data_IF_381112571253
#
_entry.id   IF_381112571253
#
_cell.length_a   1.000
_cell.length_b   1.000
_cell.length_c   1.000
_cell.angle_alpha   90.00
_cell.angle_beta   90.00
_cell.angle_gamma   90.00
#
_symmetry.space_group_name_H-M   'P 1'
#
loop_
_entity.id
_entity.type
_entity.pdbx_description
1 polymer ?
#
# COMPACT_ATOMS: atom_id res chain seq x y z
N UNK A 1 -15.87 45.25 23.07
CA UNK A 1 -14.89 44.34 22.85
C UNK A 1 -15.39 42.50 22.46
N UNK A 2 -16.20 42.58 21.57
CA UNK A 2 -15.15 41.59 21.07
C UNK A 2 -15.67 39.82 21.69
N UNK A 3 -16.57 39.36 21.45
CA UNK A 3 -16.92 37.99 21.67
C UNK A 3 -16.51 37.26 20.05
N UNK A 4 -14.93 36.61 20.67
CA UNK A 4 -14.36 35.41 18.99
C UNK A 4 -15.25 34.21 19.90
N UNK A 5 -16.31 33.63 19.00
CA UNK A 5 -15.93 32.86 17.62
C UNK A 5 -15.49 31.85 17.52
N UNK A 6 -16.08 30.35 17.69
CA UNK A 6 -16.05 29.38 16.85
C UNK A 6 -14.84 28.65 17.13
N UNK A 7 -14.62 26.78 17.73
CA UNK A 7 -14.23 25.94 16.97
C UNK A 7 -14.73 24.61 17.53
N UNK A 8 -16.03 24.24 17.10
CA UNK A 8 -16.85 23.56 17.10
C UNK A 8 -15.99 22.37 16.99
N UNK A 9 -14.69 21.32 17.74
CA UNK A 9 -14.05 20.09 17.66
C UNK A 9 -15.20 19.01 17.02
N UNK A 10 -15.35 18.88 15.98
CA UNK A 10 -15.85 17.41 14.82
C UNK A 10 -15.73 16.24 16.26
N UNK A 11 -17.11 15.88 16.13
CA UNK A 11 -16.96 14.44 16.73
C UNK A 11 -16.14 13.27 15.82
N UNK A 12 -14.42 12.99 16.35
CA UNK A 12 -14.26 11.79 15.58
C UNK A 12 -15.32 10.88 14.92
N UNK A 13 -15.41 11.27 14.04
CA UNK A 13 -16.61 9.48 13.03
C UNK A 13 -16.00 8.02 12.96
N UNK A 14 -15.93 7.70 14.45
CA UNK A 14 -15.83 5.71 14.59
C UNK A 14 -17.05 6.02 13.64
N UNK A 15 -16.09 5.37 12.35
CA UNK A 15 -16.38 4.53 11.32
C UNK A 15 -16.82 3.03 12.17
N UNK A 16 -17.86 2.57 12.39
CA UNK A 16 -17.83 1.05 12.77
C UNK A 16 -17.13 0.16 12.33
N UNK A 17 -16.00 -0.22 12.82
CA UNK A 17 -15.33 -1.41 11.81
C UNK A 17 -15.50 -2.60 12.96
N UNK A 18 -16.67 -3.45 11.39
CA UNK A 18 -17.19 -4.81 11.15
C UNK A 18 -15.62 -5.45 11.07
N UNK A 19 -14.63 -5.60 11.96
CA UNK A 19 -13.62 -5.80 12.06
C UNK A 19 -13.69 -7.44 11.18
N UNK A 20 -15.00 -8.01 11.60
CA UNK A 20 -15.11 -9.41 10.92
C UNK A 20 -15.35 -9.59 9.22
N UNK A 21 -15.84 -8.67 8.93
CA UNK A 21 -15.93 -8.46 7.42
C UNK A 21 -15.09 -8.63 6.32
N UNK A 22 -13.98 -7.28 6.74
CA UNK A 22 -12.79 -7.39 5.99
C UNK A 22 -11.68 -8.88 6.20
N UNK A 23 -11.86 -9.06 7.84
CA UNK A 23 -11.06 -10.56 8.35
C UNK A 23 -11.26 -11.51 7.28
N UNK A 24 -12.55 -12.11 7.07
CA UNK A 24 -13.34 -12.62 6.25
C UNK A 24 -12.85 -12.56 4.81
N UNK A 25 -12.95 -11.61 4.22
CA UNK A 25 -12.54 -11.15 3.00
C UNK A 25 -10.74 -11.62 2.44
N UNK A 26 -9.77 -11.08 3.77
CA UNK A 26 -8.86 -11.90 3.44
C UNK A 26 -8.84 -12.88 4.06
N UNK A 27 -9.04 -14.02 4.46
CA UNK A 27 -8.95 -15.42 4.90
C UNK A 27 -9.70 -16.08 3.40
N UNK A 28 -11.01 -15.72 2.57
CA UNK A 28 -11.29 -16.44 1.23
C UNK A 28 -10.20 -16.14 0.33
N UNK A 29 -9.67 -14.68 0.20
CA UNK A 29 -8.39 -14.61 -0.89
C UNK A 29 -7.18 -15.49 -0.53
N UNK A 30 -6.86 -15.26 0.46
CA UNK A 30 -6.03 -16.54 1.05
C UNK A 30 -5.86 -18.06 0.72
N UNK A 31 -7.21 -18.65 1.12
CA UNK A 31 -7.75 -19.80 0.76
C UNK A 31 -7.75 -20.05 -1.15
N UNK A 32 -8.45 -18.87 -1.61
CA UNK A 32 -8.63 -18.62 -3.19
C UNK A 32 -6.94 -18.85 -3.60
N UNK A 33 -5.69 -18.58 -2.91
CA UNK A 33 -4.40 -18.55 -3.46
C UNK A 33 -3.59 -20.06 -2.93
N UNK A 34 -4.25 -21.01 -1.37
CA UNK A 34 -3.78 -22.08 -1.63
C UNK A 34 -4.17 -22.75 -2.63
N UNK A 35 -5.40 -23.25 -2.73
CA UNK A 35 -6.19 -23.62 -3.88
C UNK A 35 -5.58 -23.31 -5.57
N UNK A 36 -5.18 -22.53 -5.72
CA UNK A 36 -4.50 -22.24 -6.93
C UNK A 36 -2.89 -22.94 -6.92
N UNK A 37 -2.29 -23.26 -5.65
CA UNK A 37 -0.73 -23.82 -5.50
C UNK A 37 -0.02 -22.82 -5.12
N UNK A 38 -0.32 -21.84 -5.02
CA UNK A 38 0.56 -20.22 -4.58
C UNK A 38 0.66 -20.34 -3.34
N UNK A 39 2.10 -20.36 -2.76
CA UNK A 39 2.66 -20.10 -1.30
C UNK A 39 2.85 -18.37 -1.10
N UNK A 40 1.59 -18.04 -0.45
CA UNK A 40 1.09 -16.63 0.06
C UNK A 40 2.34 -16.24 0.87
N UNK A 41 3.19 -16.94 1.58
CA UNK A 41 3.95 -16.90 2.38
C UNK A 41 5.34 -17.46 2.40
N UNK A 42 6.04 -17.27 1.42
CA UNK A 42 7.26 -17.40 0.90
C UNK A 42 8.30 -17.68 1.51
N UNK A 43 9.64 -18.71 2.05
CA UNK A 43 10.33 -18.34 3.12
C UNK A 43 11.50 -17.10 2.88
N UNK A 44 11.44 -17.35 1.86
CA UNK A 44 12.90 -16.26 0.83
C UNK A 44 12.07 -15.76 -0.02
N UNK A 45 12.52 -14.05 -0.29
CA UNK A 45 12.13 -13.61 -2.08
C UNK A 45 13.77 -12.42 -2.19
N UNK A 46 13.86 -13.14 -3.06
CA UNK A 46 15.05 -12.72 -3.66
C UNK A 46 15.15 -11.15 -4.24
N UNK A 47 15.48 -10.38 -3.65
CA UNK A 47 15.01 -8.49 -3.63
C UNK A 47 16.67 -8.47 -4.76
N UNK A 48 16.34 -7.83 -5.88
CA UNK A 48 17.69 -7.33 -6.07
C UNK A 48 18.50 -5.98 -5.57
N UNK A 49 17.55 -4.97 -5.30
CA UNK A 49 17.62 -3.72 -4.57
C UNK A 49 16.78 -3.68 -3.62
N UNK A 50 17.23 -2.47 -2.68
CA UNK A 50 15.99 -1.98 -1.98
C UNK A 50 16.07 -0.46 -2.74
N UNK A 51 14.87 0.24 -2.11
CA UNK A 51 13.90 1.19 -2.27
C UNK A 51 14.64 2.38 -2.42
N UNK A 52 15.42 2.34 -0.90
CA UNK A 52 16.10 3.64 -0.70
C UNK A 52 17.36 3.83 -1.92
N UNK A 53 17.85 2.93 -2.26
CA UNK A 53 19.12 2.51 -3.49
C UNK A 53 19.07 3.18 -4.56
N UNK A 54 17.72 3.01 -5.17
CA UNK A 54 16.99 3.14 -6.21
C UNK A 54 16.36 4.67 -5.98
N UNK A 55 15.99 5.05 -5.18
CA UNK A 55 15.80 6.74 -4.73
C UNK A 55 16.66 7.25 -5.20
N UNK A 56 17.69 7.15 -4.80
CA UNK A 56 19.10 7.60 -4.95
C UNK A 56 19.66 7.93 -6.60
N UNK A 57 19.82 6.50 -7.04
CA UNK A 57 19.95 5.55 -7.89
C UNK A 57 19.40 6.93 -9.31
N UNK A 58 18.18 7.15 -9.33
CA UNK A 58 17.16 7.83 -10.13
C UNK A 58 16.63 9.09 -9.77
N UNK A 59 17.56 9.45 -9.15
CA UNK A 59 17.31 11.37 -8.29
C UNK A 59 16.67 12.00 -9.07
N UNK A 60 17.71 11.99 -10.40
CA UNK A 60 17.99 13.22 -11.01
C UNK A 60 17.35 12.50 -12.54
N UNK A 61 16.41 11.53 -12.75
CA UNK A 61 15.87 11.31 -13.96
C UNK A 61 14.94 11.86 -14.38
N UNK A 62 15.16 12.75 -15.54
CA UNK A 62 13.87 13.35 -16.14
C UNK A 62 12.49 13.02 -16.10
N UNK A 63 11.49 13.93 -16.00
CA UNK A 63 10.00 13.58 -16.46
C UNK A 63 9.56 12.51 -17.44
N UNK A 64 9.04 11.69 -17.35
CA UNK A 64 8.93 10.90 -18.83
C UNK A 64 9.99 10.18 -19.43
N UNK A 65 11.17 10.21 -18.88
CA UNK A 65 12.10 9.23 -18.96
C UNK A 65 11.64 7.76 -18.67
N UNK A 66 11.90 6.72 -19.60
CA UNK A 66 11.81 5.20 -18.99
C UNK A 66 13.55 4.64 -19.07
N UNK A 67 13.71 3.78 -17.99
CA UNK A 67 15.26 2.61 -18.21
C UNK A 67 14.81 1.12 -18.36
N UNK A 68 15.26 0.79 -18.86
CA UNK A 68 15.25 -0.75 -19.60
C UNK A 68 15.72 -1.61 -18.36
N UNK A 69 16.65 -1.06 -16.96
CA UNK A 69 16.17 -1.86 -15.64
C UNK A 69 15.51 -2.80 -14.96
N UNK A 70 15.47 -4.02 -15.38
CA UNK A 70 14.71 -4.64 -14.47
C UNK A 70 15.15 -5.23 -12.99
N UNK A 71 14.26 -4.86 -11.78
CA UNK A 71 14.41 -4.93 -10.75
C UNK A 71 13.58 -5.68 -10.05
N UNK A 72 14.07 -6.52 -8.88
CA UNK A 72 12.60 -6.96 -7.83
C UNK A 72 12.83 -6.20 -6.24
N UNK A 73 12.12 -6.09 -6.26
CA UNK A 73 11.43 -4.92 -4.94
C UNK A 73 11.03 -5.80 -3.81
N UNK A 74 10.79 -5.68 -2.54
CA UNK A 74 9.93 -5.75 -1.68
C UNK A 74 9.43 -4.69 -0.65
N UNK A 75 8.87 -4.35 -0.59
CA UNK A 75 7.54 -3.33 0.41
C UNK A 75 6.18 -3.56 0.89
N UNK A 76 6.10 -2.93 1.84
CA UNK A 76 4.74 -2.74 2.50
C UNK A 76 3.85 -1.44 1.49
N UNK A 77 2.40 -2.20 1.39
CA UNK A 77 1.67 -1.26 0.26
C UNK A 77 0.89 -0.54 1.20
N UNK A 78 0.88 0.63 1.14
CA UNK A 78 0.34 1.75 1.80
C UNK A 78 -0.86 2.77 1.40
N UNK A 79 -1.05 2.74 -0.14
CA UNK A 79 -2.11 2.95 -0.44
C UNK A 79 -2.59 2.12 -1.85
N UNK A 80 -3.53 2.17 -2.54
CA UNK A 80 -3.77 1.46 -3.89
C UNK A 80 -4.80 2.01 -4.25
N UNK A 81 -4.56 2.54 -5.77
CA UNK A 81 -5.74 3.44 -6.24
C UNK A 81 -5.66 2.60 -7.36
N UNK A 82 -6.35 2.45 -8.11
CA UNK A 82 -6.79 2.09 -9.37
C UNK A 82 -7.16 3.13 -10.41
N UNK A 83 -6.49 4.00 -11.49
CA UNK A 83 -6.35 4.57 -12.46
C UNK A 83 -7.58 4.41 -13.90
N UNK A 84 -8.50 3.44 -13.81
CA UNK A 84 -9.26 2.91 -14.93
C UNK A 84 -10.14 1.91 -14.19
N UNK A 85 -11.24 2.24 -13.83
CA UNK A 85 -12.47 2.05 -13.84
C UNK A 85 -13.31 3.42 -13.94
#
# INVERSE_FOLDING_TARGET
MTQKSSANLAPDTAIPHDENILKAAKLKKLAALEEKGINAFPHKFERTHKQSELQDKYADLESGAETEDTVHIAGRIMAMRNNGM
#
